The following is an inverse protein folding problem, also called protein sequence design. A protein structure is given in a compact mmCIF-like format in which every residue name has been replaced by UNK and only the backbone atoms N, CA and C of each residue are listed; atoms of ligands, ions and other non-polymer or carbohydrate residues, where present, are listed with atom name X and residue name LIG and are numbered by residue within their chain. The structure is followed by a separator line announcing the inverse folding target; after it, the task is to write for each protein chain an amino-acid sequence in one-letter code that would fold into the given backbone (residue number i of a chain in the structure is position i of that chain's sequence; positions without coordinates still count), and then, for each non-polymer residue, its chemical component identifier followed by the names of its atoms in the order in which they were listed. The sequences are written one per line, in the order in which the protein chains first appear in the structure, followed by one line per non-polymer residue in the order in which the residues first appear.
data_IF_004917913235
#
_entry.id   IF_004917913235
#
_cell.length_a   1.000
_cell.length_b   1.000
_cell.length_c   1.000
_cell.angle_alpha   90.00
_cell.angle_beta   90.00
_cell.angle_gamma   90.00
#
_symmetry.space_group_name_H-M   'P 1'
#
loop_
_entity.id
_entity.type
_entity.pdbx_description
1 polymer ?
#
# COMPACT_ATOMS: atom_id res chain seq x y z
N UNK A 1 -14.99 -14.79 -1.14
CA UNK A 1 -13.66 -14.82 0.03
C UNK A 1 -12.63 -14.02 -0.35
N UNK A 2 -12.20 -12.75 0.35
CA UNK A 2 -11.43 -11.93 -0.04
C UNK A 2 -10.18 -11.62 0.82
N UNK A 3 -8.76 -11.72 0.35
CA UNK A 3 -7.53 -11.97 0.65
C UNK A 3 -6.55 -10.78 0.38
N UNK A 4 -6.03 -10.01 1.83
CA UNK A 4 -4.59 -8.85 1.11
C UNK A 4 -3.86 -9.74 0.58
N UNK A 5 -3.69 -9.01 -0.50
CA UNK A 5 -2.08 -9.00 -1.69
C UNK A 5 -1.03 -8.64 -1.43
N UNK A 6 -1.31 -7.80 0.01
CA UNK A 6 0.03 -7.17 0.19
C UNK A 6 1.32 -8.34 0.81
N UNK A 7 2.59 -8.48 0.56
CA UNK A 7 3.56 -8.80 1.77
C UNK A 7 3.03 -8.35 2.84
N UNK A 8 3.41 -9.40 4.29
CA UNK A 8 2.99 -9.66 5.03
C UNK A 8 1.78 -8.47 6.05
N UNK A 9 0.76 -9.05 5.00
CA UNK A 9 -0.56 -8.82 5.18
C UNK A 9 -1.48 -9.79 5.53
N UNK A 10 -2.02 -10.28 7.14
CA UNK A 10 -2.99 -11.19 6.77
C UNK A 10 -4.34 -10.92 6.98
N UNK A 11 -4.75 -9.80 6.55
CA UNK A 11 -6.32 -9.21 6.51
C UNK A 11 -6.62 -9.75 5.44
N UNK A 12 -8.08 -10.17 5.98
CA UNK A 12 -9.26 -11.49 5.92
C UNK A 12 -10.37 -10.95 5.81
N UNK A 13 -10.98 -11.12 4.67
CA UNK A 13 -12.33 -10.68 4.79
C UNK A 13 -13.48 -11.23 5.58
N UNK A 14 -13.28 -12.40 6.60
CA UNK A 14 -14.24 -13.04 7.80
C UNK A 14 -13.53 -12.54 9.04
N UNK A 15 -12.35 -12.12 9.10
CA UNK A 15 -12.07 -12.01 10.23
C UNK A 15 -11.94 -10.62 10.74
N UNK A 16 -11.66 -9.80 9.31
CA UNK A 16 -10.89 -8.42 9.56
C UNK A 16 -12.34 -7.31 9.41
N UNK A 17 -12.75 -6.74 10.81
CA UNK A 17 -14.03 -5.50 9.96
C UNK A 17 -13.18 -3.96 10.03
N UNK A 18 -13.93 -3.55 9.94
CA UNK A 18 -13.39 -1.53 9.71
C UNK A 18 -13.20 -1.48 8.74
N UNK A 19 -11.75 -2.47 7.96
CA UNK A 19 -11.29 -2.88 6.43
C UNK A 19 -12.00 -2.67 5.34
N UNK A 20 -11.77 -1.86 4.26
CA UNK A 20 -12.07 -1.99 2.54
C UNK A 20 -10.85 -2.66 2.00
N UNK A 21 -11.78 -3.32 0.96
CA UNK A 21 -11.08 -4.43 0.29
C UNK A 21 -11.30 -3.88 -1.53
N UNK A 22 -9.98 -3.06 -2.24
CA UNK A 22 -10.03 -2.36 -3.26
C UNK A 22 -9.60 -3.51 -4.22
N UNK A 23 -9.86 -3.28 -5.43
CA UNK A 23 -9.76 -4.42 -6.45
C UNK A 23 -8.82 -3.77 -7.06
N UNK A 24 -7.55 -4.64 -8.07
CA UNK A 24 -6.74 -3.70 -8.86
C UNK A 24 -7.10 -3.06 -9.58
N UNK A 25 -6.62 -2.20 -10.25
CA UNK A 25 -7.10 -1.13 -11.16
C UNK A 25 -7.61 -1.47 -12.49
N UNK A 26 -7.97 -1.52 -13.65
CA UNK A 26 -8.51 -2.05 -14.57
C UNK A 26 -7.10 -1.05 -15.92
N UNK A 27 -6.44 -0.21 -15.21
CA UNK A 27 -5.38 0.67 -15.88
C UNK A 27 -4.27 -0.61 -15.47
N UNK A 28 -3.79 -0.66 -16.57
CA UNK A 28 -2.57 -1.61 -17.11
C UNK A 28 -1.00 -1.05 -16.15
N UNK A 29 -1.02 0.24 -16.72
CA UNK A 29 -0.11 0.73 -15.80
C UNK A 29 -0.04 0.83 -14.60
N UNK A 30 -0.84 1.73 -14.08
CA UNK A 30 -1.56 1.91 -12.51
C UNK A 30 -1.57 0.42 -11.65
N UNK A 31 -2.14 -0.78 -12.92
CA UNK A 31 -2.01 -2.17 -12.23
C UNK A 31 -0.18 -2.61 -11.86
N UNK A 32 0.30 -2.14 -12.72
CA UNK A 32 1.55 -2.81 -12.32
C UNK A 32 2.31 -1.88 -11.49
N UNK A 33 2.24 -0.73 -11.22
CA UNK A 33 2.50 -0.04 -10.27
C UNK A 33 2.28 -0.66 -8.65
N UNK A 34 0.79 -0.75 -9.17
CA UNK A 34 0.32 -1.26 -7.51
C UNK A 34 1.11 -2.91 -7.16
N UNK A 35 0.97 -3.89 -8.22
CA UNK A 35 2.28 -5.04 -8.38
C UNK A 35 3.50 -5.27 -7.90
N UNK A 36 4.33 -3.86 -8.56
CA UNK A 36 5.78 -3.60 -8.01
C UNK A 36 5.43 -3.26 -6.32
N UNK A 37 4.59 -2.17 -5.83
CA UNK A 37 4.99 -1.95 -4.58
C UNK A 37 4.70 -3.05 -3.67
N UNK A 38 3.92 -3.79 -3.51
CA UNK A 38 3.08 -5.43 -2.66
C UNK A 38 4.67 -5.72 -2.71
N UNK A 39 5.55 -5.85 -3.97
CA UNK A 39 6.98 -6.60 -3.32
C UNK A 39 6.35 -8.30 -3.08
N UNK A 40 5.36 -9.33 -3.50
CA UNK A 40 5.45 -10.28 -4.10
C UNK A 40 5.79 -11.36 -5.41
N UNK A 41 6.71 -11.98 -5.20
CA UNK A 41 6.84 -12.04 -6.73
C UNK A 41 6.32 -13.78 -7.20
N UNK A 42 5.74 -14.18 -6.38
CA UNK A 42 4.96 -15.20 -5.92
C UNK A 42 3.30 -14.89 -6.26
N UNK A 43 2.73 -13.52 -5.86
CA UNK A 43 1.67 -12.86 -6.03
C UNK A 43 0.71 -13.59 -7.66
N UNK A 44 -0.15 -14.76 -7.61
CA UNK A 44 -0.86 -14.73 -9.10
C UNK A 44 -2.15 -14.11 -8.69
N UNK A 45 -2.27 -12.48 -9.57
CA UNK A 45 -3.35 -11.83 -8.90
C UNK A 45 -4.64 -12.53 -9.51
N UNK A 46 -5.71 -13.10 -8.24
CA UNK A 46 -6.86 -13.78 -8.42
C UNK A 46 -8.08 -13.31 -7.95
N UNK A 47 -8.99 -13.46 -8.18
CA UNK A 47 -10.30 -12.52 -8.20
C UNK A 47 -10.50 -12.27 -6.83
N UNK A 48 -9.85 -13.32 -6.20
CA UNK A 48 -9.76 -13.52 -4.43
C UNK A 48 -8.66 -12.31 -3.71
N UNK A 49 -7.67 -11.74 -4.65
CA UNK A 49 -6.70 -10.92 -3.92
C UNK A 49 -7.63 -9.41 -4.17
N UNK A 50 -7.39 -8.84 -2.94
CA UNK A 50 -7.38 -7.09 -3.27
C UNK A 50 -6.23 -6.41 -2.14
N UNK A 51 -6.10 -5.12 -2.31
CA UNK A 51 -5.36 -4.14 -1.50
C UNK A 51 -6.45 -3.77 -0.48
N UNK A 52 -5.94 -4.27 1.02
CA UNK A 52 -7.10 -3.41 2.05
C UNK A 52 -6.52 -2.07 2.19
N UNK A 53 -7.74 -1.41 2.80
CA UNK A 53 -7.40 -0.02 2.83
C UNK A 53 -6.01 0.47 3.74
N UNK A 54 -5.45 -0.29 4.99
CA UNK A 54 -4.58 0.24 5.21
C UNK A 54 -3.15 0.45 4.57
N UNK A 55 -2.92 -0.01 3.06
CA UNK A 55 -1.85 0.33 1.97
C UNK A 55 -1.98 1.37 1.23
N UNK A 56 -3.27 2.49 1.84
CA UNK A 56 -3.24 3.71 1.06
C UNK A 56 -3.65 4.43 2.51
N UNK A 57 -2.78 6.01 1.89
CA UNK A 57 -3.04 6.94 2.74
C UNK A 57 -4.25 7.98 2.50
N UNK A 58 -4.96 8.82 3.75
CA UNK A 58 -6.24 9.02 3.75
C UNK A 58 -6.25 9.52 2.43
N UNK A 59 -4.98 10.51 2.05
CA UNK A 59 -5.76 11.76 0.66
C UNK A 59 -5.56 10.54 -0.89
N UNK A 60 -5.13 9.63 -0.60
CA UNK A 60 -5.67 8.66 -1.97
C UNK A 60 -7.37 8.32 -2.26
N UNK A 61 -7.91 9.08 -1.11
CA UNK A 61 -9.39 8.40 -0.92
C UNK A 61 -10.16 10.13 -1.43
N UNK A 62 -11.13 9.64 -2.08
CA UNK A 62 -12.43 10.53 -2.43
C UNK A 62 -13.14 10.99 -1.04
N UNK A 63 -13.41 12.47 -1.15
CA UNK A 63 -13.87 13.09 -0.15
C UNK A 63 -16.07 12.39 -0.23
N UNK A 64 -16.31 11.88 0.56
CA UNK A 64 -17.62 11.64 0.95
C UNK A 64 -18.88 12.37 1.56
N UNK A 65 -18.83 13.93 0.59
CA UNK A 65 -19.30 15.18 1.24
C UNK A 65 -20.84 15.02 1.80
N UNK A 66 -21.46 13.80 0.98
CA UNK A 66 -23.18 13.18 1.43
C UNK A 66 -23.18 12.53 2.81
N UNK A 67 -22.05 11.70 2.81
CA UNK A 67 -21.48 11.05 4.32
C UNK A 67 -21.36 12.24 5.35
N UNK A 68 -20.41 13.18 4.64
CA UNK A 68 -19.71 13.85 5.81
C UNK A 68 -21.27 14.93 6.26
N UNK A 69 -22.22 15.14 5.21
CA UNK A 69 -23.11 16.29 5.81
C UNK A 69 -23.96 15.53 6.46
N UNK A 70 -24.03 13.40 6.05
CA UNK A 70 -25.30 13.41 6.83
C UNK A 70 -24.79 12.80 8.42
N UNK A 71 -23.77 12.61 8.79
CA UNK A 71 -22.81 12.04 9.71
C UNK A 71 -22.79 10.42 9.81
N UNK A 72 -22.63 10.44 8.31
CA UNK A 72 -22.89 8.54 7.83
C UNK A 72 -21.14 8.41 8.01
N UNK A 73 -20.85 6.92 7.95
CA UNK A 73 -19.65 6.34 7.82
C UNK A 73 -19.02 6.64 6.01
N UNK A 74 -17.81 7.48 5.89
CA UNK A 74 -17.82 7.43 4.11
C UNK A 74 -17.50 6.26 3.45
N UNK A 75 -17.84 6.54 2.10
CA UNK A 75 -17.24 5.10 1.29
C UNK A 75 -15.31 5.65 1.08
N UNK A 76 -15.37 4.52 1.18
CA UNK A 76 -14.09 4.05 1.06
C UNK A 76 -13.07 4.05 -0.72
N UNK A 77 -13.67 5.17 -1.41
CA UNK A 77 -13.26 5.17 -2.46
C UNK A 77 -11.98 5.55 -2.85
N UNK A 78 -11.12 5.07 -3.50
CA UNK A 78 -9.66 5.48 -4.43
C UNK A 78 -10.21 6.62 -5.63
N UNK A 79 -9.18 7.81 -5.17
CA UNK A 79 -9.05 8.89 -6.59
C UNK A 79 -8.72 7.90 -7.31
N UNK A 80 -9.17 8.32 -8.75
CA UNK A 80 -8.27 7.81 -9.68
C UNK A 80 -6.36 8.28 -9.92
N UNK A 81 -6.06 6.73 -10.49
CA UNK A 81 -4.76 7.35 -10.62
C UNK A 81 -3.64 6.85 -8.39
N UNK A 82 -4.68 6.36 -7.58
CA UNK A 82 -4.15 6.41 -6.59
C UNK A 82 -2.91 5.13 -6.74
N UNK A 83 -2.10 5.47 -5.65
CA UNK A 83 -0.97 4.37 -5.83
C UNK A 83 -1.01 4.13 -3.98
N UNK A 84 -0.91 2.88 -4.15
CA UNK A 84 -0.88 2.17 -2.52
C UNK A 84 0.65 2.38 -2.09
N UNK A 85 1.00 3.12 -1.22
CA UNK A 85 2.27 3.79 -0.48
C UNK A 85 2.81 3.01 1.06
N UNK A 86 1.24 2.83 2.13
CA UNK A 86 1.93 1.79 3.07
C UNK A 86 2.10 0.62 3.24
N UNK A 87 3.59 0.29 3.13
CA UNK A 87 4.33 -1.15 2.97
C UNK A 87 5.76 -1.39 4.36
N UNK A 88 5.02 -2.54 5.31
CA UNK A 88 6.21 -2.95 6.21
C UNK A 88 7.41 -2.74 5.66
N UNK A 89 7.30 -3.62 5.24
CA UNK A 89 8.50 -4.33 4.35
C UNK A 89 9.61 -3.33 3.23
N UNK A 90 9.17 -1.93 3.41
CA UNK A 90 9.95 -1.03 2.46
C UNK A 90 10.25 -0.07 3.77
N UNK A 91 9.89 -0.19 5.12
CA UNK A 91 10.64 0.46 5.38
C UNK A 91 12.09 0.25 6.16
N UNK A 92 12.15 -0.99 6.46
CA UNK A 92 13.76 -1.91 6.08
C UNK A 92 14.88 -1.86 5.20
N UNK A 93 13.92 -1.14 3.89
CA UNK A 93 15.09 -0.71 2.54
C UNK A 93 16.17 0.75 3.22
N UNK A 94 14.99 1.32 3.93
CA UNK A 94 14.66 3.04 4.48
C UNK A 94 16.41 2.94 5.27
N UNK A 95 16.29 2.03 6.05
CA UNK A 95 17.12 2.03 7.69
C UNK A 95 18.63 1.35 6.66
N UNK A 96 18.57 0.39 5.54
CA UNK A 96 19.91 -0.21 4.99
C UNK A 96 20.43 0.78 4.37
N UNK A 97 19.50 1.17 3.67
CA UNK A 97 19.64 2.50 2.50
C UNK A 97 20.44 3.10 3.06
N UNK A 98 20.13 4.10 4.44
CA UNK A 98 21.04 5.12 5.45
C UNK A 98 21.74 4.85 5.87
N UNK A 99 21.92 3.18 6.45
CA UNK A 99 23.35 2.72 7.07
C UNK A 99 24.49 2.67 6.26
N UNK A 100 23.76 2.39 4.74
CA UNK A 100 25.49 2.28 4.04
C UNK A 100 25.58 3.12 3.30
N UNK A 101 24.90 4.79 3.23
CA UNK A 101 25.37 5.88 2.59
C UNK A 101 26.12 6.69 3.77
N UNK A 102 25.84 6.08 5.62
CA UNK A 102 26.19 6.74 6.75
C UNK A 102 28.11 5.97 6.37
N UNK A 103 28.40 4.82 6.14
CA UNK A 103 28.94 4.25 6.29
C UNK A 103 29.97 4.70 5.22
N UNK A 104 29.28 4.94 4.02
CA UNK A 104 30.69 5.51 2.81
C UNK A 104 30.85 6.89 3.40
N UNK A 105 30.28 7.22 3.71
CA UNK A 105 30.45 9.00 4.30
C UNK A 105 31.41 9.01 5.00
N UNK A 106 31.45 8.04 6.25
CA UNK A 106 32.46 7.97 7.11
C UNK A 106 34.04 7.23 6.64
N UNK A 107 34.23 6.81 5.42
CA UNK A 107 35.40 6.16 4.62
C UNK A 107 35.79 7.36 3.99
N UNK A 108 34.87 8.07 3.32
CA UNK A 108 35.88 9.63 2.55
C UNK A 108 36.25 10.26 3.57
N UNK A 109 35.72 10.32 4.63
CA UNK A 109 36.56 11.57 5.94
C UNK A 109 37.57 10.83 6.54
N UNK A 110 38.07 9.73 6.74
CA UNK A 110 39.19 8.93 7.11
C UNK A 110 40.26 8.72 5.79
N UNK A 111 39.97 9.38 4.42
CA UNK A 111 41.22 9.44 3.39
C UNK A 111 41.62 10.58 3.49
N UNK A 112 41.30 11.29 4.06
CA UNK A 112 42.05 12.63 4.35
C UNK A 112 43.08 13.44 5.19
#
# INVERSE_FOLDING_TARGET
MVYCAAFDCNNDSRYTTGISYHCFPRNEALRSQWLAKISRADLVVSKNFRLCSEHFTPDCYERDLKAEILGLKPRSTLKPGAIPTVFSHRNHQKDLDFHRRNVQKRKSEKNI
#
